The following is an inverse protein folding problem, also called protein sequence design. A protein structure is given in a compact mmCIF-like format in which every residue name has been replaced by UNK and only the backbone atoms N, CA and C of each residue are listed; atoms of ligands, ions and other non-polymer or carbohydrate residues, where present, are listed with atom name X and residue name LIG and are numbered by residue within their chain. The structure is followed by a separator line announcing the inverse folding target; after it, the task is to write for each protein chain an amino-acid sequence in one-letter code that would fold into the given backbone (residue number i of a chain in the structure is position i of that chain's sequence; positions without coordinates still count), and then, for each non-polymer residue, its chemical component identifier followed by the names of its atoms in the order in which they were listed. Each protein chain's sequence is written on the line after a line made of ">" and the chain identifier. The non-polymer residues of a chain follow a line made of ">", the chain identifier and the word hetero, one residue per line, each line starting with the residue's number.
data_IF_140355665700
#
_entry.id   IF_140355665700
#
_cell.length_a   1.000
_cell.length_b   1.000
_cell.length_c   1.000
_cell.angle_alpha   90.00
_cell.angle_beta   90.00
_cell.angle_gamma   90.00
#
_symmetry.space_group_name_H-M   'P 1'
#
loop_
_entity.id
_entity.type
_entity.pdbx_description
1 polymer ?
#
# COMPACT_ATOMS: atom_id res chain seq x y z
N UNK A 1 18.95 4.94 46.42
CA UNK A 1 17.41 5.30 45.44
C UNK A 1 17.46 4.37 45.15
N UNK A 2 16.36 3.88 45.79
CA UNK A 2 15.70 2.35 45.65
C UNK A 2 14.28 2.54 44.88
N UNK A 3 14.08 1.91 43.70
CA UNK A 3 13.57 1.91 43.06
C UNK A 3 12.25 0.55 43.21
N UNK A 4 11.14 1.14 43.32
CA UNK A 4 10.05 0.04 44.20
C UNK A 4 9.53 -0.99 43.41
N UNK A 5 9.86 -2.64 43.93
CA UNK A 5 9.93 -3.63 43.05
C UNK A 5 8.66 -3.81 42.26
N UNK A 6 7.24 -2.99 42.46
CA UNK A 6 6.11 -2.58 42.21
C UNK A 6 6.26 -1.65 40.84
N UNK A 7 7.01 -0.93 40.60
CA UNK A 7 7.66 -0.06 39.42
C UNK A 7 8.16 -0.66 39.00
N UNK A 8 9.50 -1.39 38.70
CA UNK A 8 9.92 -2.30 37.61
C UNK A 8 8.97 -3.79 37.37
N UNK A 9 7.88 -3.65 37.69
CA UNK A 9 6.51 -5.16 37.62
C UNK A 9 5.53 -3.77 36.23
N UNK A 10 5.72 -2.71 36.77
CA UNK A 10 4.83 -2.06 35.98
C UNK A 10 5.42 -2.01 34.36
N UNK A 11 6.84 -1.15 34.26
CA UNK A 11 7.27 -1.04 33.58
C UNK A 11 7.43 -2.28 31.77
N UNK A 12 7.72 -3.48 33.20
CA UNK A 12 8.16 -5.05 32.30
C UNK A 12 6.76 -5.53 31.49
N UNK A 13 5.78 -4.80 32.45
CA UNK A 13 4.39 -5.23 32.01
C UNK A 13 4.05 -4.11 30.64
N UNK A 14 4.30 -2.97 30.81
CA UNK A 14 3.93 -2.44 29.60
C UNK A 14 4.84 -2.37 28.24
N UNK A 15 6.09 -2.85 28.79
CA UNK A 15 7.15 -3.34 27.69
C UNK A 15 6.48 -4.22 26.84
N UNK A 16 6.08 -5.45 27.69
CA UNK A 16 5.38 -6.65 26.96
C UNK A 16 4.09 -6.85 26.35
N UNK A 17 3.66 -5.95 27.04
CA UNK A 17 1.75 -5.22 25.89
C UNK A 17 1.83 -4.49 25.12
N UNK A 18 2.63 -3.45 24.95
CA UNK A 18 3.20 -2.28 24.00
C UNK A 18 3.08 -3.35 22.99
N UNK A 19 4.08 -4.07 22.42
CA UNK A 19 3.53 -4.52 20.75
C UNK A 19 2.54 -5.24 20.54
N UNK A 20 1.69 -5.64 21.23
CA UNK A 20 0.12 -5.79 21.01
C UNK A 20 -0.76 -5.63 20.52
N UNK A 21 -0.32 -4.10 20.91
CA UNK A 21 -1.51 -2.90 19.90
C UNK A 21 -1.20 -2.65 18.97
N UNK A 22 0.00 -2.58 18.37
CA UNK A 22 0.81 -2.21 16.88
C UNK A 22 0.21 -3.07 15.58
N UNK A 23 -0.50 -4.04 15.89
CA UNK A 23 -0.60 -5.45 14.94
C UNK A 23 -1.78 -5.10 13.79
N UNK A 24 -2.64 -3.93 14.69
CA UNK A 24 -4.24 -3.77 14.12
C UNK A 24 -3.93 -3.35 13.04
N UNK A 25 -3.61 -3.17 11.25
CA UNK A 25 -3.49 -3.07 10.05
C UNK A 25 -4.96 -2.85 9.61
N UNK A 26 -5.65 -1.42 9.99
CA UNK A 26 -6.60 -1.48 9.46
C UNK A 26 -7.10 -0.90 7.93
N UNK A 27 -7.60 -1.94 7.30
CA UNK A 27 -7.83 -1.47 5.86
C UNK A 27 -8.88 -0.06 5.75
N UNK A 28 -8.30 0.90 5.46
CA UNK A 28 -8.91 2.12 5.02
C UNK A 28 -10.07 2.06 3.21
N UNK A 29 -11.33 1.85 3.24
CA UNK A 29 -12.06 1.76 1.99
C UNK A 29 -11.78 2.67 0.96
N UNK A 30 -11.41 2.52 -0.03
CA UNK A 30 -11.45 3.14 -1.17
C UNK A 30 -11.41 2.50 -2.45
N UNK A 31 -11.36 3.30 -3.46
CA UNK A 31 -12.05 2.78 -4.91
C UNK A 31 -10.62 2.70 -5.98
N UNK A 32 -10.95 1.20 -6.26
CA UNK A 32 -9.60 0.70 -7.38
C UNK A 32 -10.55 0.42 -8.61
N UNK A 33 -9.87 0.70 -9.79
CA UNK A 33 -10.14 0.76 -10.94
C UNK A 33 -8.80 0.29 -11.75
N UNK A 34 -8.69 -0.31 -12.79
CA UNK A 34 -7.62 -0.81 -13.62
C UNK A 34 -7.71 -0.14 -14.82
N UNK A 35 -6.30 -0.30 -15.59
CA UNK A 35 -6.08 0.35 -16.97
C UNK A 35 -5.74 -0.83 -17.89
N UNK A 36 -5.92 -0.85 -19.15
CA UNK A 36 -5.37 -2.39 -20.33
C UNK A 36 -3.88 -1.56 -20.51
N UNK A 37 -3.09 -2.56 -20.51
CA UNK A 37 -1.62 -2.63 -21.30
C UNK A 37 -1.77 -3.82 -22.12
N UNK A 38 -1.13 -3.77 -23.05
CA UNK A 38 -0.70 -5.04 -24.60
C UNK A 38 -0.27 -5.93 -23.87
N UNK A 39 0.67 -5.86 -23.00
CA UNK A 39 2.33 -6.71 -22.54
C UNK A 39 2.01 -7.54 -21.18
N UNK A 40 0.29 -6.52 -20.82
CA UNK A 40 0.06 -6.86 -18.97
C UNK A 40 1.19 -6.25 -17.74
N UNK A 41 2.13 -5.17 -18.41
CA UNK A 41 3.03 -4.56 -17.50
C UNK A 41 2.51 -3.23 -17.22
N UNK A 42 2.93 -2.35 -15.96
CA UNK A 42 2.73 -0.86 -16.03
C UNK A 42 3.62 -0.17 -17.23
N UNK A 43 3.02 1.07 -16.74
CA UNK A 43 3.36 2.06 -18.07
C UNK A 43 5.01 2.74 -17.85
N UNK A 44 5.70 2.45 -18.79
CA UNK A 44 7.14 2.95 -18.91
C UNK A 44 7.09 4.70 -18.68
N UNK A 45 6.59 5.15 -18.87
CA UNK A 45 6.64 6.92 -18.80
C UNK A 45 5.44 7.38 -17.38
N UNK A 46 5.59 6.26 -16.61
CA UNK A 46 4.42 7.13 -15.47
C UNK A 46 5.39 8.26 -14.47
N UNK A 47 4.87 8.76 -14.29
CA UNK A 47 4.71 10.51 -13.86
C UNK A 47 6.08 10.62 -12.21
N UNK A 48 6.40 9.21 -11.95
CA UNK A 48 7.24 9.15 -10.89
C UNK A 48 8.47 8.70 -11.74
N UNK A 49 8.80 8.50 -12.93
CA UNK A 49 9.66 8.74 -13.92
C UNK A 49 10.92 7.17 -13.75
N UNK A 50 10.29 6.26 -13.36
CA UNK A 50 11.02 5.13 -13.21
C UNK A 50 11.25 4.41 -15.05
N UNK A 51 10.74 5.03 -15.43
CA UNK A 51 11.09 4.26 -17.38
C UNK A 51 10.50 2.77 -17.20
N UNK A 52 11.17 2.41 -17.83
CA UNK A 52 10.74 0.80 -18.07
C UNK A 52 11.12 -0.08 -16.56
N UNK A 53 11.68 0.47 -15.95
CA UNK A 53 12.11 0.05 -14.74
C UNK A 53 10.49 -0.18 -13.73
N UNK A 54 10.18 1.12 -14.04
CA UNK A 54 8.67 1.34 -13.32
C UNK A 54 7.66 0.22 -13.37
N UNK A 55 7.67 -0.45 -14.75
CA UNK A 55 6.56 -1.18 -15.33
C UNK A 55 6.68 -2.84 -14.95
N UNK A 56 7.91 -3.02 -14.51
CA UNK A 56 8.24 -4.38 -14.01
C UNK A 56 8.37 -4.41 -12.70
N UNK A 57 8.30 -3.50 -12.29
CA UNK A 57 8.75 -3.63 -10.38
C UNK A 57 7.51 -4.75 -9.89
N UNK A 58 8.35 -5.24 -8.83
CA UNK A 58 7.34 -6.06 -8.26
C UNK A 58 6.45 -6.82 -9.12
N UNK A 59 6.75 -7.59 -10.05
CA UNK A 59 6.31 -8.20 -10.93
C UNK A 59 5.29 -7.45 -11.26
N UNK A 60 5.32 -6.73 -11.81
CA UNK A 60 4.54 -5.68 -12.37
C UNK A 60 3.17 -5.11 -11.67
N UNK A 61 2.96 -5.92 -10.27
CA UNK A 61 1.78 -5.08 -9.42
C UNK A 61 2.66 -3.52 -8.81
N UNK A 62 1.67 -2.69 -10.34
CA UNK A 62 1.86 -1.31 -10.16
C UNK A 62 0.71 -0.72 -10.40
N UNK A 63 0.64 0.21 -9.83
CA UNK A 63 -0.28 1.14 -9.76
C UNK A 63 0.23 2.91 -9.66
N UNK A 64 -1.00 3.75 -10.75
CA UNK A 64 -0.81 4.75 -10.56
C UNK A 64 -2.25 5.02 -9.47
N UNK A 65 -1.56 6.71 -8.83
CA UNK A 65 -2.20 6.62 -7.49
C UNK A 65 -2.89 8.17 -7.52
N UNK A 66 -4.11 8.16 -6.68
CA UNK A 66 -4.84 9.84 -6.99
C UNK A 66 -3.61 10.42 -5.97
N UNK A 67 -4.07 12.33 -6.60
CA UNK A 67 -3.27 13.00 -6.04
C UNK A 67 -3.19 12.82 -4.79
N UNK A 68 -3.91 12.83 -3.91
CA UNK A 68 -3.91 12.13 -2.13
C UNK A 68 -2.88 11.40 -2.05
N UNK A 69 -2.72 10.44 -2.97
CA UNK A 69 -1.53 9.57 -2.14
C UNK A 69 -0.43 9.64 -2.95
N UNK A 70 -0.34 10.93 -4.80
CA UNK A 70 0.88 10.84 -5.33
C UNK A 70 1.77 11.71 -4.34
N UNK A 71 0.86 12.65 -3.87
CA UNK A 71 1.40 13.86 -3.14
C UNK A 71 2.77 14.66 -3.55
N UNK A 72 2.36 14.79 -4.80
CA UNK A 72 3.63 15.95 -5.84
C UNK A 72 4.73 14.82 -5.78
N UNK A 73 4.79 13.75 -5.73
CA UNK A 73 5.79 12.46 -6.71
C UNK A 73 6.71 12.22 -4.63
N UNK A 74 5.81 12.62 -3.69
CA UNK A 74 6.36 12.05 -2.36
C UNK A 74 6.11 10.53 -1.92
N UNK A 75 5.00 10.35 -3.11
CA UNK A 75 4.12 9.23 -2.73
C UNK A 75 4.76 7.94 -3.33
N UNK A 76 5.90 8.62 -4.43
CA UNK A 76 6.64 7.59 -5.35
C UNK A 76 7.69 6.15 -4.56
N UNK A 77 7.20 4.90 -5.34
CA UNK A 77 7.54 3.99 -4.60
C UNK A 77 7.08 3.41 -3.65
N UNK A 78 6.04 3.84 -2.66
CA UNK A 78 5.18 3.54 -1.78
C UNK A 78 4.74 2.39 -2.23
N UNK A 79 4.80 1.09 -0.98
CA UNK A 79 3.88 0.17 -1.33
C UNK A 79 2.63 -0.02 -0.46
N UNK A 80 1.60 -0.54 -0.75
CA UNK A 80 0.16 -0.56 -0.63
C UNK A 80 -0.66 -2.14 -0.35
N UNK A 81 -0.93 -2.50 0.89
CA UNK A 81 -1.95 -3.38 0.63
C UNK A 81 -3.35 -3.47 0.03
N UNK A 82 -3.47 -3.57 -1.07
CA UNK A 82 -4.73 -3.58 -1.92
C UNK A 82 -5.69 -5.03 -1.43
N UNK A 83 -7.02 -4.75 -0.68
CA UNK A 83 -7.81 -5.91 -0.35
C UNK A 83 -9.07 -5.81 -1.27
N UNK A 84 -9.47 -6.51 -2.00
CA UNK A 84 -11.28 -6.45 -2.69
C UNK A 84 -12.27 -6.40 -1.44
N UNK A 85 -13.46 -5.59 -1.23
CA UNK A 85 -14.21 -5.94 -0.08
C UNK A 85 -15.07 -7.69 -0.65
N UNK A 86 -15.24 -7.39 -2.05
CA UNK A 86 -16.21 -8.94 -1.68
C UNK A 86 -15.67 -9.65 -2.24
N UNK A 87 -15.65 -10.59 -1.30
CA UNK A 87 -14.93 -12.41 -1.32
C UNK A 87 -15.91 -13.20 -1.93
N UNK A 88 -16.46 -13.48 -2.77
CA UNK A 88 -16.92 -13.78 -3.65
C UNK A 88 -16.08 -13.78 -5.48
N UNK A 89 -15.50 -12.55 -5.47
CA UNK A 89 -14.57 -11.96 -6.67
C UNK A 89 -13.45 -12.35 -6.44
N UNK A 90 -12.80 -12.31 -5.30
CA UNK A 90 -11.44 -12.05 -4.75
C UNK A 90 -10.85 -12.71 -3.59
N UNK A 91 -9.57 -13.27 -3.82
CA UNK A 91 -9.22 -13.63 -2.43
C UNK A 91 -8.86 -12.97 -1.33
N UNK A 92 -8.68 -12.80 -0.22
CA UNK A 92 -8.59 -12.28 0.97
C UNK A 92 -7.16 -11.72 1.32
N UNK A 93 -6.16 -12.22 0.62
CA UNK A 93 -4.55 -12.24 0.51
C UNK A 93 -4.60 -10.53 -0.10
N UNK A 94 -5.55 -10.40 -1.10
CA UNK A 94 -5.30 -9.06 -1.93
C UNK A 94 -3.92 -9.50 -2.47
N UNK A 95 -3.39 -7.77 -3.30
CA UNK A 95 -1.86 -7.59 -3.69
C UNK A 95 -1.28 -6.52 -3.35
N UNK A 96 0.28 -6.58 -3.03
CA UNK A 96 0.87 -5.77 -2.78
C UNK A 96 0.78 -4.79 -4.12
N UNK A 97 1.26 -4.11 -3.45
CA UNK A 97 1.45 -2.79 -5.20
C UNK A 97 2.56 -1.54 -4.87
N UNK A 98 3.30 -0.94 -6.01
CA UNK A 98 4.33 -0.43 -5.98
C UNK A 98 3.78 1.12 -6.87
N UNK A 99 3.27 1.90 -6.15
CA UNK A 99 3.06 3.65 -7.21
C UNK A 99 4.35 3.98 -7.65
N UNK A 100 3.84 4.24 -8.93
CA UNK A 100 4.98 4.55 -10.16
C UNK A 100 4.03 5.42 -10.75
N UNK A 101 2.85 5.76 -10.85
CA UNK A 101 2.19 6.35 -11.38
C UNK A 101 1.39 7.53 -10.62
N UNK A 102 0.73 8.64 -11.69
CA UNK A 102 0.06 9.01 -11.13
C UNK A 102 -1.23 9.35 -12.42
N UNK A 103 -2.53 9.12 -11.53
CA UNK A 103 -3.64 9.45 -12.18
C UNK A 103 -5.37 9.75 -11.79
N UNK A 104 -6.16 9.91 -12.01
CA UNK A 104 -7.00 10.55 -11.55
C UNK A 104 -8.69 9.92 -12.41
N UNK A 105 -9.45 9.29 -12.07
CA UNK A 105 -10.63 8.88 -11.85
C UNK A 105 -11.84 9.28 -10.61
N UNK A 106 -13.03 9.05 -11.02
CA UNK A 106 -14.09 9.46 -10.04
C UNK A 106 -14.13 8.99 -8.53
N UNK A 107 -13.65 9.62 -7.83
CA UNK A 107 -12.94 9.16 -6.43
C UNK A 107 -12.55 7.94 -6.49
N UNK A 108 -11.42 7.33 -7.55
CA UNK A 108 -10.75 6.18 -7.48
C UNK A 108 -9.19 6.87 -7.12
N UNK A 109 -8.88 5.96 -6.12
CA UNK A 109 -7.71 6.63 -5.66
C UNK A 109 -5.98 5.52 -6.19
N UNK A 110 -6.41 4.09 -6.57
CA UNK A 110 -6.01 3.46 -7.43
C UNK A 110 -6.37 2.63 -8.56
N UNK A 111 -5.46 2.99 -9.69
CA UNK A 111 -5.40 2.53 -10.70
C UNK A 111 -4.42 1.55 -11.30
N UNK A 112 -5.03 0.41 -11.04
CA UNK A 112 -3.80 -0.62 -11.20
C UNK A 112 -3.47 -1.56 -12.41
N UNK A 113 -2.11 -2.12 -12.74
CA UNK A 113 -2.37 -2.72 -13.85
C UNK A 113 -2.75 -3.63 -13.99
N UNK A 114 -3.08 -4.50 -14.89
CA UNK A 114 -3.23 -6.08 -15.25
C UNK A 114 -3.05 -7.10 -14.65
N UNK A 115 -1.75 -6.85 -13.49
CA UNK A 115 -1.55 -7.82 -13.05
C UNK A 115 -1.40 -7.79 -11.49
N UNK A 116 -1.70 -6.54 -10.92
CA UNK A 116 -1.94 -6.04 -9.56
C UNK A 116 -3.91 -6.88 -8.98
#
# INVERSE_FOLDING_TARGET
>A
MGFSLKFHCCLMSVMVFLPTLCCAQDYVKSRATYYGSPDCLGTPRGACGYGEFGRTVNDANVAGVSYRLYKNGTGCGTCYQVRCTNPQLCTDNGVNIVVTDYGEGDNTDFILSPRA
#
